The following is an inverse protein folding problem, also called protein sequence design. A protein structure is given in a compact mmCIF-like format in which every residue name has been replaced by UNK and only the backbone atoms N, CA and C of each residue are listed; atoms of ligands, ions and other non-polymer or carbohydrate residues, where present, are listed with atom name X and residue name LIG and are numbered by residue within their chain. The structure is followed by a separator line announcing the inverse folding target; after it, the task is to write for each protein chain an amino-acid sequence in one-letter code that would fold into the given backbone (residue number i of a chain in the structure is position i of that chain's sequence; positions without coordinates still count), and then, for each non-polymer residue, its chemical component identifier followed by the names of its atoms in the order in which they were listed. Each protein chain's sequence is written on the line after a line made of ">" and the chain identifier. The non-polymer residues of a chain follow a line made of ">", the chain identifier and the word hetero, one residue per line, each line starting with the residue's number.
data_IF_470020176250
#
_entry.id   IF_470020176250
#
_cell.length_a   1.000
_cell.length_b   1.000
_cell.length_c   1.000
_cell.angle_alpha   90.00
_cell.angle_beta   90.00
_cell.angle_gamma   90.00
#
_symmetry.space_group_name_H-M   'P 1'
#
loop_
_entity.id
_entity.type
_entity.pdbx_description
1 polymer ?
#
# COMPACT_ATOMS: atom_id res chain seq x y z
N UNK A 1 9.51 18.77 17.93
CA UNK A 1 8.97 17.58 19.00
C UNK A 1 7.73 17.18 18.03
N UNK A 2 7.26 16.24 17.61
CA UNK A 2 6.80 15.15 16.70
C UNK A 2 5.49 15.18 18.16
N UNK A 3 4.36 16.24 18.05
CA UNK A 3 3.19 16.37 18.63
C UNK A 3 2.35 14.72 18.45
N UNK A 4 2.87 13.38 19.15
CA UNK A 4 2.53 12.52 18.74
C UNK A 4 0.70 12.17 19.57
N UNK A 5 0.27 13.31 19.77
CA UNK A 5 -0.99 13.61 20.99
C UNK A 5 -2.38 13.68 19.84
N UNK A 6 -2.05 14.15 18.26
CA UNK A 6 -3.11 14.03 17.34
C UNK A 6 -3.66 12.67 17.02
N UNK A 7 -5.01 12.76 17.07
CA UNK A 7 -5.81 11.50 16.82
C UNK A 7 -6.10 10.43 15.47
N UNK A 8 -5.16 11.20 14.74
CA UNK A 8 -4.88 10.52 13.43
C UNK A 8 -3.25 10.26 13.27
N UNK A 9 -2.58 10.75 13.91
CA UNK A 9 -1.19 9.86 14.69
C UNK A 9 -0.80 8.53 13.96
N UNK A 10 -2.27 8.14 15.08
CA UNK A 10 -2.25 6.26 15.32
C UNK A 10 -2.78 5.54 14.16
N UNK A 11 -3.52 5.87 13.25
CA UNK A 11 -4.46 5.82 11.87
C UNK A 11 -3.29 6.16 10.41
N UNK A 12 -2.54 7.57 10.84
CA UNK A 12 -0.93 6.91 10.04
C UNK A 12 -0.05 6.24 10.12
N UNK A 13 0.31 6.12 11.52
CA UNK A 13 1.18 4.61 11.64
C UNK A 13 0.71 3.51 11.75
N UNK A 14 -0.84 3.40 11.10
CA UNK A 14 -1.29 2.03 10.71
C UNK A 14 -1.12 1.86 9.35
N UNK A 15 -1.73 3.06 8.36
CA UNK A 15 -1.55 2.64 7.17
C UNK A 15 -0.15 2.57 6.42
N UNK A 16 1.48 3.21 7.63
CA UNK A 16 2.72 3.54 7.05
C UNK A 16 3.31 1.42 7.29
N UNK A 17 2.47 1.14 8.98
CA UNK A 17 2.63 -0.43 9.01
C UNK A 17 2.16 -1.12 7.70
N UNK A 18 0.66 -0.81 7.05
CA UNK A 18 0.44 -1.74 5.88
C UNK A 18 0.87 -1.90 4.42
N UNK A 19 1.37 -0.21 4.67
CA UNK A 19 1.94 -0.01 3.09
C UNK A 19 3.90 -0.63 3.08
N UNK A 20 4.54 -0.78 4.52
CA UNK A 20 5.34 -1.61 5.05
C UNK A 20 5.50 -3.08 4.43
N UNK A 21 4.43 -3.74 5.13
CA UNK A 21 4.08 -5.10 4.15
C UNK A 21 3.82 -5.11 3.17
N UNK A 22 3.00 -4.20 2.28
CA UNK A 22 2.84 -4.45 1.00
C UNK A 22 4.28 -4.28 -0.29
N UNK A 23 5.30 -2.95 0.91
CA UNK A 23 6.55 -3.07 0.23
C UNK A 23 7.20 -4.50 0.62
N UNK A 24 7.03 -4.96 1.59
CA UNK A 24 8.27 -6.46 1.63
C UNK A 24 7.62 -7.91 0.78
N UNK A 25 6.63 -7.56 0.40
CA UNK A 25 5.88 -8.64 0.00
C UNK A 25 6.14 -8.49 -1.64
N UNK A 26 6.46 -6.91 -2.19
CA UNK A 26 6.76 -6.45 -3.11
C UNK A 26 8.05 -6.72 -3.66
N UNK A 27 9.09 -6.70 -3.15
CA UNK A 27 10.36 -6.55 -2.78
C UNK A 27 10.72 -8.00 -3.15
N UNK A 28 9.83 -8.97 -1.90
CA UNK A 28 10.12 -10.24 -1.93
C UNK A 28 9.72 -11.13 -3.32
N UNK A 29 8.30 -10.60 -4.38
CA UNK A 29 7.49 -11.15 -4.98
C UNK A 29 8.89 -10.99 -6.73
N UNK A 30 9.78 -9.24 -6.03
CA UNK A 30 10.66 -9.33 -7.54
C UNK A 30 11.92 -9.64 -6.92
N UNK A 31 12.34 -10.22 -6.14
CA UNK A 31 13.59 -11.05 -5.80
C UNK A 31 12.92 -12.38 -6.08
N UNK A 32 11.98 -12.93 -5.73
CA UNK A 32 11.53 -14.76 -5.99
C UNK A 32 11.11 -14.72 -7.52
N UNK A 33 10.72 -13.46 -8.01
CA UNK A 33 10.58 -14.08 -9.75
C UNK A 33 11.42 -14.79 -10.76
N UNK A 34 12.61 -15.03 -10.09
CA UNK A 34 13.17 -15.78 -10.24
C UNK A 34 13.44 -17.47 -10.27
N UNK A 35 13.03 -17.83 -9.10
CA UNK A 35 12.62 -19.16 -8.55
C UNK A 35 11.36 -19.24 -7.93
N UNK A 36 10.06 -18.54 -7.55
CA UNK A 36 9.03 -19.40 -7.29
C UNK A 36 7.58 -19.01 -7.29
N UNK A 37 6.97 -19.60 -8.54
CA UNK A 37 5.81 -18.97 -9.06
C UNK A 37 4.73 -18.83 -7.79
N UNK A 38 4.38 -20.26 -7.01
CA UNK A 38 3.98 -20.12 -5.76
C UNK A 38 4.04 -18.93 -4.92
N UNK A 39 5.09 -18.47 -4.64
CA UNK A 39 5.35 -17.83 -4.23
C UNK A 39 4.81 -16.40 -4.10
N UNK A 40 5.35 -16.25 -5.65
CA UNK A 40 4.77 -15.02 -6.06
C UNK A 40 3.26 -14.81 -6.05
N UNK A 41 2.18 -15.81 -6.49
CA UNK A 41 0.78 -15.79 -6.27
C UNK A 41 0.54 -15.86 -5.04
N UNK A 42 1.11 -16.29 -3.92
CA UNK A 42 0.42 -16.17 -2.52
C UNK A 42 0.59 -14.81 -2.18
N UNK A 43 2.05 -13.98 -2.52
CA UNK A 43 1.94 -12.51 -2.36
C UNK A 43 0.94 -11.32 -2.77
N UNK A 44 0.37 -12.09 -4.36
CA UNK A 44 -0.16 -11.15 -5.19
C UNK A 44 -1.75 -11.13 -4.30
N UNK A 45 -1.82 -12.49 -4.00
CA UNK A 45 -3.29 -12.66 -3.12
C UNK A 45 -3.19 -12.09 -1.84
N UNK A 46 -2.21 -12.04 -1.31
CA UNK A 46 -2.13 -11.27 0.00
C UNK A 46 -2.41 -9.69 -0.53
N UNK A 47 -1.90 -9.29 -1.40
CA UNK A 47 -2.09 -8.10 -1.36
C UNK A 47 -3.00 -7.37 -1.86
N UNK A 48 -3.86 -8.46 -2.35
CA UNK A 48 -5.16 -7.75 -3.25
C UNK A 48 -5.93 -8.26 -2.60
N UNK A 49 -6.30 -8.96 -1.47
CA UNK A 49 -7.34 -9.61 -0.55
C UNK A 49 -7.53 -9.14 0.33
N UNK A 50 -6.21 -8.61 1.00
CA UNK A 50 -5.81 -8.24 2.66
C UNK A 50 -5.62 -6.87 2.82
N UNK A 51 -4.63 -6.85 2.17
CA UNK A 51 -3.56 -5.40 2.36
C UNK A 51 -4.63 -4.13 1.97
N UNK A 52 -4.76 -3.97 0.47
CA UNK A 52 -5.28 -3.07 0.16
C UNK A 52 -7.02 -2.75 0.61
N UNK A 53 -7.65 -3.83 0.75
CA UNK A 53 -8.70 -3.25 1.13
C UNK A 53 -8.82 -2.86 2.69
N UNK A 54 -7.64 -3.20 3.02
CA UNK A 54 -7.28 -2.66 4.84
C UNK A 54 -7.26 -0.97 4.50
N UNK A 55 -6.14 -0.92 3.70
CA UNK A 55 -5.72 0.74 3.22
C UNK A 55 -7.17 1.76 3.08
N UNK A 56 -8.35 0.61 2.67
CA UNK A 56 -9.15 1.31 1.60
C UNK A 56 -10.07 1.16 2.85
N UNK A 57 -10.63 0.86 3.98
CA UNK A 57 -11.05 0.74 4.66
C UNK A 57 -10.56 1.86 5.77
N UNK A 58 -9.51 2.24 6.27
CA UNK A 58 -8.82 2.95 6.44
C UNK A 58 -8.86 4.24 5.75
N UNK A 59 -9.00 4.51 4.79
CA UNK A 59 -9.01 5.65 4.19
C UNK A 59 -10.34 5.93 4.49
N UNK A 60 -11.29 5.49 4.20
CA UNK A 60 -12.64 5.69 4.36
C UNK A 60 -13.13 6.20 5.96
N UNK A 61 -12.81 5.76 6.72
CA UNK A 61 -13.08 5.64 7.81
C UNK A 61 -12.05 7.23 8.82
N UNK A 62 -10.82 7.47 8.35
CA UNK A 62 -10.40 8.16 9.51
C UNK A 62 -9.73 9.46 8.10
N UNK A 63 -9.88 9.03 6.68
CA UNK A 63 -9.54 10.09 6.05
C UNK A 63 -10.14 11.20 5.34
N UNK A 64 -11.40 10.55 5.44
CA UNK A 64 -12.20 11.21 4.84
C UNK A 64 -12.73 10.86 3.53
N UNK A 65 -12.57 9.11 2.71
CA UNK A 65 -12.87 8.91 1.89
C UNK A 65 -12.10 9.14 0.80
N UNK A 66 -10.75 9.64 0.56
CA UNK A 66 -10.27 10.13 -0.11
C UNK A 66 -10.43 9.39 -1.31
N UNK A 67 -10.71 10.28 -2.53
CA UNK A 67 -11.33 9.71 -3.86
C UNK A 67 -9.51 8.96 -4.02
N UNK A 68 -8.69 10.27 -4.23
CA UNK A 68 -7.30 10.21 -4.40
C UNK A 68 -6.53 9.13 -4.60
N UNK A 69 -6.32 8.61 -2.76
CA UNK A 69 -5.98 7.34 -2.10
C UNK A 69 -6.29 5.70 -2.44
N UNK A 70 -8.08 5.99 -2.90
CA UNK A 70 -8.44 4.94 -3.26
C UNK A 70 -8.27 5.03 -5.11
N UNK A 71 -8.20 5.86 -6.13
CA UNK A 71 -7.19 5.93 -7.06
C UNK A 71 -5.71 5.18 -7.16
N UNK A 72 -4.97 5.96 -6.19
CA UNK A 72 -3.52 5.13 -6.02
C UNK A 72 -3.98 3.35 -5.83
N UNK A 73 -4.67 3.11 -4.63
CA UNK A 73 -4.76 1.77 -4.59
C UNK A 73 -5.57 1.08 -5.35
N UNK A 74 -6.17 1.64 -6.13
CA UNK A 74 -6.71 0.81 -7.53
C UNK A 74 -5.68 0.37 -7.95
N UNK A 75 -5.03 1.40 -8.75
CA UNK A 75 -4.09 1.44 -9.68
C UNK A 75 -2.85 0.19 -9.19
N UNK A 76 -2.62 0.40 -7.97
CA UNK A 76 -1.77 -0.43 -7.14
C UNK A 76 -2.22 -2.29 -7.54
N UNK A 77 -3.86 -2.16 -7.06
CA UNK A 77 -4.57 -3.11 -7.45
C UNK A 77 -4.17 -3.96 -8.80
N UNK A 78 -4.35 -2.89 -9.72
CA UNK A 78 -4.55 -3.35 -11.56
C UNK A 78 -3.11 -3.95 -11.53
N UNK A 79 -1.90 -2.97 -11.04
CA UNK A 79 -0.80 -3.64 -11.24
C UNK A 79 -0.10 -4.78 -11.27
N UNK A 80 -0.86 -5.66 -9.15
CA UNK A 80 -0.27 -5.91 -9.25
C UNK A 80 -1.29 -7.44 -9.41
N UNK A 81 -2.77 -7.25 -9.61
CA UNK A 81 -2.97 -8.12 -11.04
C UNK A 81 -2.38 -8.71 -12.27
N UNK A 82 -2.05 -7.63 -12.93
CA UNK A 82 -1.20 -7.67 -14.30
C UNK A 82 -0.33 -8.77 -14.12
N UNK A 83 0.35 -9.29 -12.94
CA UNK A 83 1.57 -10.00 -12.87
C UNK A 83 2.64 -9.64 -13.03
N UNK A 84 2.63 -8.31 -12.81
CA UNK A 84 4.18 -7.33 -13.43
C UNK A 84 4.48 -6.82 -12.35
N UNK A 85 5.71 -7.71 -11.41
CA UNK A 85 6.32 -6.98 -10.31
C UNK A 85 7.48 -5.50 -10.37
N UNK A 86 7.42 -5.18 -11.33
CA UNK A 86 7.82 -4.22 -11.94
C UNK A 86 7.28 -3.32 -12.00
N UNK A 87 6.05 -3.45 -12.64
CA UNK A 87 4.62 -2.08 -12.68
C UNK A 87 4.45 -1.93 -11.59
N UNK A 88 3.88 -3.33 -10.74
CA UNK A 88 3.53 -3.22 -8.91
C UNK A 88 4.24 -2.14 -8.15
N UNK A 89 5.87 -2.03 -8.41
CA UNK A 89 6.96 -1.76 -7.46
C UNK A 89 6.73 -0.30 -7.91
N UNK A 90 6.87 0.11 -9.13
CA UNK A 90 6.29 1.60 -9.57
C UNK A 90 5.18 2.25 -9.45
N UNK A 91 4.14 1.35 -8.93
CA UNK A 91 2.84 2.06 -8.58
C UNK A 91 2.59 2.21 -7.24
N UNK A 92 3.47 1.32 -6.30
CA UNK A 92 3.52 1.32 -4.99
C UNK A 92 5.11 2.53 -4.85
N UNK A 93 5.84 2.93 -5.92
CA UNK A 93 7.06 3.56 -5.39
C UNK A 93 6.02 4.93 -5.57
N UNK A 94 4.93 5.38 -6.43
CA UNK A 94 4.52 6.29 -6.55
C UNK A 94 3.88 6.60 -5.35
N UNK A 95 3.18 6.04 -4.81
CA UNK A 95 2.29 5.89 -3.18
C UNK A 95 3.12 6.39 -2.22
N UNK A 96 4.58 6.25 -1.85
CA UNK A 96 5.52 6.55 -1.09
C UNK A 96 6.31 7.77 -1.50
N UNK A 97 6.31 8.66 -2.70
CA UNK A 97 5.99 9.69 -2.93
C UNK A 97 5.82 10.77 -2.71
N UNK A 98 6.53 12.02 -3.11
CA UNK A 98 5.92 13.22 -2.57
C UNK A 98 4.59 13.71 -2.91
N UNK A 99 3.39 13.59 -2.44
CA UNK A 99 1.83 13.39 -3.22
C UNK A 99 0.72 13.22 -2.36
N UNK A 100 -0.43 13.48 -2.21
CA UNK A 100 -1.70 12.66 -1.60
C UNK A 100 -1.85 11.50 -1.36
N UNK A 101 -0.90 11.73 0.03
CA UNK A 101 -0.50 9.62 0.09
C UNK A 101 -1.00 9.86 1.83
N UNK A 102 -1.13 8.69 2.50
CA UNK A 102 -1.28 8.88 4.23
C UNK A 102 -0.61 9.45 4.79
N UNK A 103 0.61 9.88 4.19
CA UNK A 103 1.75 10.90 5.26
C UNK A 103 1.25 12.08 4.75
N UNK A 104 0.41 12.51 4.04
CA UNK A 104 -0.11 14.05 3.43
C UNK A 104 -0.98 14.10 4.99
N UNK A 105 -1.65 13.73 5.49
CA UNK A 105 -2.60 13.39 6.55
C UNK A 105 -1.92 13.91 8.44
N UNK A 106 -0.30 13.64 8.05
CA UNK A 106 0.31 13.91 8.97
C UNK A 106 0.49 14.95 9.56
N UNK A 107 0.46 15.91 8.90
CA UNK A 107 0.64 17.11 8.90
C UNK A 107 -0.53 18.41 9.85
#
# INVERSE_FOLDING_TARGET
>A
MLDLDHPRSRHVLEAARIEDLIRKLLLAWREDQATDEATASSARSEILQVLLPQLEALNAAHFGASTQIYRTLDALGQAVQGADAGKAWRAFSALDGPGDNFATWAI
#
